data_IF_867643463673
#
_entry.id   IF_867643463673
#
_cell.length_a   1.000
_cell.length_b   1.000
_cell.length_c   1.000
_cell.angle_alpha   90.00
_cell.angle_beta   90.00
_cell.angle_gamma   90.00
#
_symmetry.space_group_name_H-M   'P 1'
#
loop_
_entity.id
_entity.type
_entity.pdbx_description
1 polymer ?
#
# COMPACT_ATOMS: atom_id res chain seq x y z
N UNK A 1 4.85 4.88 31.39
CA UNK A 1 5.30 6.33 30.42
C UNK A 1 6.70 6.31 30.35
N UNK A 2 7.06 6.66 29.37
CA UNK A 2 8.83 7.32 29.48
C UNK A 2 9.40 7.57 29.98
N UNK A 3 10.73 7.16 30.63
CA UNK A 3 11.22 7.36 31.82
C UNK A 3 11.09 6.82 33.40
N UNK A 4 9.90 6.19 32.97
CA UNK A 4 9.13 5.51 34.69
C UNK A 4 9.00 4.08 34.74
N UNK A 5 8.60 3.72 33.92
CA UNK A 5 8.27 1.98 33.58
C UNK A 5 9.39 1.74 32.81
N UNK A 6 10.38 0.54 34.09
CA UNK A 6 11.54 -0.44 33.37
C UNK A 6 10.94 -1.55 32.19
N UNK A 7 12.44 -2.19 31.77
CA UNK A 7 11.90 -3.15 30.50
C UNK A 7 11.49 -4.27 31.46
N UNK A 8 12.13 -4.68 32.73
CA UNK A 8 11.98 -5.79 33.30
C UNK A 8 10.77 -6.35 34.21
N UNK A 9 9.72 -4.66 33.85
CA UNK A 9 8.52 -5.06 34.31
C UNK A 9 7.69 -4.99 33.39
N UNK A 10 7.56 -4.35 32.58
CA UNK A 10 7.01 -4.43 31.05
C UNK A 10 6.76 -5.55 30.21
N UNK A 11 8.33 -6.37 30.26
CA UNK A 11 8.50 -7.23 29.66
C UNK A 11 8.65 -9.02 30.31
N UNK A 12 7.45 -9.61 30.97
CA UNK A 12 7.56 -10.89 31.44
C UNK A 12 9.03 -11.62 30.87
N UNK A 13 9.95 -12.09 31.43
CA UNK A 13 10.94 -13.16 31.51
C UNK A 13 12.13 -12.17 30.60
N UNK A 14 11.59 -11.12 30.63
CA UNK A 14 13.20 -10.19 29.94
C UNK A 14 14.49 -10.46 31.03
N UNK A 15 15.59 -11.13 30.69
CA UNK A 15 17.07 -11.12 31.73
C UNK A 15 17.59 -10.11 31.28
N UNK A 16 18.00 -9.08 30.30
CA UNK A 16 18.59 -8.13 29.80
C UNK A 16 19.06 -6.87 31.04
N UNK A 17 19.64 -6.17 30.66
CA UNK A 17 19.82 -5.34 30.98
C UNK A 17 18.41 -4.06 31.70
N UNK A 18 18.23 -3.81 32.51
CA UNK A 18 17.11 -2.70 33.12
C UNK A 18 16.82 -1.36 32.31
N UNK A 19 15.96 -0.88 31.98
CA UNK A 19 16.56 0.39 31.19
C UNK A 19 15.41 1.17 30.92
N UNK A 20 14.69 2.38 30.98
CA UNK A 20 13.54 2.75 30.58
C UNK A 20 13.45 3.25 29.29
N UNK A 21 12.24 3.53 28.91
CA UNK A 21 12.18 4.25 27.60
C UNK A 21 12.84 5.67 27.12
N UNK A 22 13.38 6.27 26.88
CA UNK A 22 14.01 7.33 26.44
C UNK A 22 12.73 8.54 26.38
N UNK A 23 13.26 9.54 27.03
CA UNK A 23 12.56 10.95 26.39
C UNK A 23 11.81 10.87 25.36
N UNK A 24 10.91 11.59 24.81
CA UNK A 24 10.33 11.83 23.60
C UNK A 24 10.60 12.69 22.62
N UNK A 25 11.65 13.39 23.01
CA UNK A 25 12.04 14.08 21.96
C UNK A 25 13.73 13.02 21.59
N UNK A 26 14.44 12.54 22.66
CA UNK A 26 15.26 11.66 22.11
C UNK A 26 14.86 10.26 21.47
N UNK A 27 13.73 9.71 21.66
CA UNK A 27 13.24 9.05 21.15
C UNK A 27 12.33 9.36 19.63
N UNK A 28 12.25 10.55 19.02
CA UNK A 28 12.01 11.47 17.75
C UNK A 28 13.26 11.63 17.03
N UNK A 29 14.58 11.35 17.80
CA UNK A 29 16.26 11.51 17.24
C UNK A 29 16.46 10.70 16.62
N UNK A 30 16.28 9.91 17.58
CA UNK A 30 16.58 8.08 17.25
C UNK A 30 15.72 7.27 15.87
N UNK A 31 15.00 7.95 16.43
CA UNK A 31 13.59 7.75 14.73
C UNK A 31 14.25 8.33 13.55
N UNK A 32 14.45 9.33 13.77
CA UNK A 32 14.90 9.81 12.52
C UNK A 32 16.65 9.69 12.00
N UNK A 33 17.56 9.17 12.86
CA UNK A 33 18.70 8.61 12.70
C UNK A 33 18.72 7.30 12.48
N UNK A 34 18.06 6.47 13.22
CA UNK A 34 18.10 5.13 13.21
C UNK A 34 17.39 4.30 12.28
N UNK A 35 16.02 4.87 12.48
CA UNK A 35 14.61 4.09 11.34
C UNK A 35 15.08 5.36 10.11
N UNK A 36 14.95 6.64 9.83
CA UNK A 36 14.04 7.31 8.87
C UNK A 36 15.22 7.38 8.24
N UNK A 37 16.51 8.22 8.18
CA UNK A 37 18.04 7.86 7.54
C UNK A 37 17.92 6.62 6.95
N UNK A 38 18.55 5.52 7.60
CA UNK A 38 18.74 4.34 7.24
C UNK A 38 17.77 3.85 6.37
N UNK A 39 16.63 3.78 6.43
CA UNK A 39 15.55 3.51 5.84
C UNK A 39 15.63 4.04 3.90
N UNK A 40 15.58 4.97 4.24
CA UNK A 40 16.56 6.36 2.67
C UNK A 40 17.37 5.99 2.20
N UNK A 41 18.08 5.95 2.78
CA UNK A 41 19.68 5.39 2.02
C UNK A 41 19.49 4.26 1.91
N UNK A 42 18.82 3.15 1.99
CA UNK A 42 18.50 1.96 1.68
C UNK A 42 17.89 1.73 0.18
N UNK A 43 17.50 2.97 0.12
CA UNK A 43 16.50 2.70 -0.91
C UNK A 43 17.34 3.24 -2.15
N UNK A 44 16.88 3.24 -2.96
CA UNK A 44 17.85 3.81 -4.30
C UNK A 44 16.42 4.08 -5.67
N UNK A 45 16.43 5.24 -5.89
CA UNK A 45 15.59 5.74 -6.52
C UNK A 45 15.61 5.60 -8.24
N UNK A 46 14.69 5.95 -9.05
CA UNK A 46 15.06 5.62 -10.01
C UNK A 46 16.06 6.41 -11.00
N UNK A 47 16.15 7.65 -10.49
CA UNK A 47 17.52 8.63 -10.71
C UNK A 47 19.21 8.23 -10.67
N UNK A 48 18.65 6.95 -9.82
CA UNK A 48 19.79 6.46 -9.53
C UNK A 48 20.41 7.02 -8.26
N UNK A 49 19.98 7.76 -7.14
CA UNK A 49 20.44 8.40 -6.42
C UNK A 49 19.57 7.61 -4.91
N UNK A 50 19.88 7.47 -3.53
CA UNK A 50 19.14 7.24 -2.26
C UNK A 50 18.30 7.88 -2.53
N UNK A 51 17.14 7.36 -1.37
CA UNK A 51 15.59 8.38 -1.56
C UNK A 51 16.18 9.05 -0.33
N UNK A 52 17.26 9.39 0.22
CA UNK A 52 17.76 10.01 1.09
C UNK A 52 18.03 11.33 0.69
N UNK A 53 18.45 11.76 -0.88
CA UNK A 53 18.29 12.53 -1.26
C UNK A 53 16.81 13.81 -1.17
N UNK A 54 15.69 13.06 -1.05
CA UNK A 54 14.85 13.83 -0.27
C UNK A 54 14.12 14.55 1.02
N UNK A 55 15.51 13.76 1.84
CA UNK A 55 15.39 14.01 2.99
C UNK A 55 15.83 15.40 3.43
N UNK A 56 15.99 16.13 4.29
CA UNK A 56 16.91 17.27 4.34
C UNK A 56 15.69 18.58 5.31
N UNK A 57 16.26 20.05 5.37
CA UNK A 57 15.73 20.78 5.57
C UNK A 57 14.24 21.47 5.54
N UNK A 58 13.92 21.05 4.19
CA UNK A 58 13.02 21.62 3.68
C UNK A 58 11.59 20.27 3.93
N UNK A 59 12.00 19.10 4.55
CA UNK A 59 11.21 18.38 5.19
C UNK A 59 10.06 18.67 6.00
N UNK A 60 9.32 18.89 5.93
CA UNK A 60 7.91 19.07 7.13
C UNK A 60 8.14 17.85 7.84
N UNK A 61 8.62 17.42 8.65
CA UNK A 61 8.36 16.09 9.87
C UNK A 61 7.78 16.01 11.07
N UNK A 62 6.96 15.41 10.60
CA UNK A 62 5.93 14.94 11.51
C UNK A 62 5.95 13.77 12.41
N UNK A 63 6.46 13.67 13.16
CA UNK A 63 6.87 11.85 14.12
C UNK A 63 5.92 12.90 15.56
N UNK A 64 4.92 11.65 15.45
CA UNK A 64 3.99 11.60 16.64
C UNK A 64 3.24 12.94 16.78
N UNK A 65 2.56 13.39 16.04
CA UNK A 65 2.31 14.98 16.12
C UNK A 65 0.81 14.71 17.17
N UNK A 66 0.57 13.39 17.75
CA UNK A 66 -0.51 13.57 18.52
C UNK A 66 -0.41 13.23 20.16
N UNK A 67 1.28 13.30 20.41
CA UNK A 67 1.68 13.12 21.05
C UNK A 67 2.30 11.59 21.57
N UNK A 68 2.21 10.36 22.49
CA UNK A 68 2.67 9.53 23.26
C UNK A 68 1.73 8.67 22.17
N UNK A 69 2.24 7.56 21.63
CA UNK A 69 2.11 6.56 21.65
C UNK A 69 1.69 5.11 21.60
N UNK A 70 1.43 4.71 22.93
CA UNK A 70 1.91 3.68 23.84
C UNK A 70 0.77 2.85 23.33
N UNK A 71 -0.35 2.63 23.80
CA UNK A 71 -1.65 1.75 23.11
C UNK A 71 -1.89 2.41 21.66
N UNK A 72 -2.04 0.41 21.03
CA UNK A 72 -2.44 0.37 19.85
C UNK A 72 -3.13 -0.68 19.56
N UNK A 73 -2.94 -1.15 18.10
CA UNK A 73 -3.73 -2.39 17.74
C UNK A 73 -4.95 -2.32 18.16
N UNK A 74 -5.58 -3.55 18.01
CA UNK A 74 -7.30 -3.76 19.08
C UNK A 74 -7.68 -3.24 19.78
N UNK A 75 -6.77 -2.59 20.72
CA UNK A 75 -7.14 -1.94 22.25
C UNK A 75 -7.05 -0.14 22.09
N UNK A 76 -6.79 -0.19 20.91
CA UNK A 76 -6.43 1.39 20.57
C UNK A 76 -7.78 1.85 19.34
N UNK A 77 -8.42 0.84 18.65
CA UNK A 77 -9.07 0.92 17.65
C UNK A 77 -9.84 -0.37 17.45
N UNK A 78 -10.97 -0.39 16.64
CA UNK A 78 -11.86 -1.81 16.22
C UNK A 78 -11.78 -1.94 14.77
N UNK A 79 -10.45 -3.02 14.05
CA UNK A 79 -10.46 -3.24 12.95
C UNK A 79 -11.69 -4.36 12.42
N UNK A 80 -11.94 -3.95 11.12
CA UNK A 80 -12.79 -4.87 10.72
C UNK A 80 -12.44 -5.77 8.69
N UNK A 81 -12.34 -6.72 8.23
CA UNK A 81 -12.08 -7.24 7.64
C UNK A 81 -12.36 -5.95 6.03
N UNK A 82 -12.12 -6.11 5.24
CA UNK A 82 -12.64 -5.10 4.05
C UNK A 82 -12.56 -3.87 4.33
N UNK A 83 -11.82 -3.04 5.54
CA UNK A 83 -12.09 -1.68 5.38
C UNK A 83 -10.58 -0.89 4.94
N UNK A 84 -9.66 -1.19 4.15
CA UNK A 84 -8.75 -0.79 3.89
C UNK A 84 -9.05 -0.91 2.23
N UNK A 85 -9.83 -1.52 1.37
CA UNK A 85 -9.96 -1.33 -0.07
C UNK A 85 -9.23 -0.73 -0.85
N UNK A 86 -9.66 0.72 -0.65
CA UNK A 86 -8.39 1.46 -1.72
C UNK A 86 -6.81 1.74 -1.34
N UNK A 87 -6.49 0.67 0.13
CA UNK A 87 -4.97 0.85 0.40
C UNK A 87 -4.88 -0.66 -0.58
N UNK A 88 -5.33 -1.65 -0.19
CA UNK A 88 -4.74 -3.11 -0.67
C UNK A 88 -5.01 -2.73 -2.40
N UNK A 89 -5.13 -1.78 -2.77
CA UNK A 89 -5.58 -1.79 -4.51
C UNK A 89 -4.73 -0.56 -5.05
N UNK A 90 -4.65 0.45 -5.27
CA UNK A 90 -3.91 1.14 -6.00
C UNK A 90 -3.66 2.88 -5.57
N UNK A 91 -4.53 2.70 -4.50
CA UNK A 91 -4.38 4.46 -3.70
C UNK A 91 -5.06 5.17 -3.79
N UNK A 92 -6.36 4.80 -4.77
CA UNK A 92 -7.34 5.82 -5.14
C UNK A 92 -6.62 6.68 -6.05
N UNK A 93 -5.80 5.78 -7.17
CA UNK A 93 -5.36 6.33 -8.77
C UNK A 93 -6.17 5.47 -9.53
N UNK A 94 -6.96 5.00 -9.20
CA UNK A 94 -7.95 3.83 -10.01
C UNK A 94 -9.17 3.85 -9.67
N UNK A 95 -9.77 3.05 -10.57
CA UNK A 95 -11.60 3.00 -9.91
C UNK A 95 -11.03 1.47 -8.75
N UNK A 96 -12.64 1.42 -8.23
CA UNK A 96 -12.84 0.30 -7.35
C UNK A 96 -14.31 -0.27 -7.67
N UNK A 97 -14.66 -1.52 -7.85
CA UNK A 97 -15.86 -1.87 -7.94
C UNK A 97 -16.28 -2.26 -6.58
N UNK A 98 -15.73 -2.28 -5.01
CA UNK A 98 -16.19 -2.19 -3.54
C UNK A 98 -15.92 -3.28 -3.24
N UNK A 99 -16.08 -4.42 -3.93
CA UNK A 99 -15.69 -5.93 -2.71
C UNK A 99 -13.75 -5.60 -2.43
N UNK A 100 -14.38 -6.19 -1.15
CA UNK A 100 -13.13 -6.69 -0.21
C UNK A 100 -12.47 -7.83 -0.64
N UNK A 101 -11.07 -7.97 -0.52
CA UNK A 101 -9.90 -9.29 -0.80
C UNK A 101 -10.55 -10.30 0.50
N UNK A 102 -10.01 -10.01 1.37
CA UNK A 102 -9.57 -10.64 2.44
C UNK A 102 -10.63 -11.35 2.94
N UNK A 103 -10.76 -12.91 3.59
CA UNK A 103 -11.70 -13.56 4.00
C UNK A 103 -12.50 -14.29 2.91
N UNK A 104 -12.21 -14.45 1.46
CA UNK A 104 -13.02 -14.93 0.65
C UNK A 104 -11.97 -15.89 -0.39
N UNK A 105 -12.88 -17.03 -0.64
CA UNK A 105 -12.17 -18.04 -1.70
C UNK A 105 -11.74 -17.99 -3.09
N UNK A 106 -11.38 -18.36 -3.94
CA UNK A 106 -11.41 -17.66 -4.76
C UNK A 106 -12.24 -17.89 -6.00
N UNK A 107 -13.67 -18.46 -5.77
CA UNK A 107 -14.32 -18.32 -6.45
C UNK A 107 -14.95 -17.22 -6.77
N UNK A 108 -15.09 -16.39 -5.36
CA UNK A 108 -15.25 -14.95 -5.68
C UNK A 108 -14.99 -14.30 -6.12
N UNK A 109 -15.43 -13.44 -7.42
CA UNK A 109 -14.80 -12.53 -8.12
C UNK A 109 -14.78 -11.20 -7.91
N UNK A 110 -15.34 -10.92 -6.68
CA UNK A 110 -14.60 -10.18 -6.36
C UNK A 110 -12.84 -9.55 -5.56
N UNK A 111 -12.75 -11.00 -5.65
CA UNK A 111 -11.17 -11.41 -5.66
C UNK A 111 -10.46 -11.89 -6.57
N UNK A 112 -11.06 -12.87 -7.68
CA UNK A 112 -10.24 -13.64 -8.48
C UNK A 112 -10.10 -12.31 -9.74
N UNK A 113 -11.43 -12.01 -9.93
CA UNK A 113 -11.69 -11.35 -11.51
C UNK A 113 -10.90 -9.78 -11.62
N UNK A 114 -10.91 -9.18 -9.76
CA UNK A 114 -10.07 -7.98 -9.59
C UNK A 114 -8.26 -8.55 -9.78
N UNK A 115 -7.91 -9.42 -9.11
CA UNK A 115 -6.85 -10.07 -9.81
C UNK A 115 -6.47 -10.07 -10.71
N UNK A 116 -7.08 -10.87 -11.66
CA UNK A 116 -7.05 -10.69 -13.47
C UNK A 116 -7.28 -9.66 -14.34
N UNK A 117 -8.28 -8.79 -13.85
CA UNK A 117 -7.86 -7.38 -14.40
C UNK A 117 -6.59 -6.84 -13.77
N UNK A 118 -6.01 -6.33 -12.69
CA UNK A 118 -4.59 -6.24 -12.70
C UNK A 118 -3.71 -6.96 -13.54
N UNK A 119 -3.39 -8.72 -13.72
CA UNK A 119 -2.89 -8.70 -14.86
C UNK A 119 -3.15 -8.61 -16.14
N UNK A 120 -4.10 -8.42 -16.57
CA UNK A 120 -4.70 -7.93 -18.10
C UNK A 120 -3.77 -6.51 -18.14
N UNK A 121 -4.02 -5.66 -17.29
CA UNK A 121 -3.80 -4.65 -17.20
C UNK A 121 -2.07 -4.35 -17.32
N UNK A 122 -1.30 -5.24 -16.38
CA UNK A 122 -0.13 -5.05 -16.38
C UNK A 122 0.45 -5.83 -17.52
N UNK A 123 0.00 -6.87 -18.29
CA UNK A 123 0.27 -7.57 -19.51
C UNK A 123 0.20 -6.57 -20.38
N UNK A 124 -0.66 -5.79 -20.75
CA UNK A 124 -1.29 -4.56 -21.81
C UNK A 124 -0.02 -3.40 -22.01
N UNK A 125 0.03 -3.32 -20.90
CA UNK A 125 1.32 -2.05 -20.70
C UNK A 125 2.64 -2.66 -21.08
N UNK A 126 3.08 -3.93 -20.27
CA UNK A 126 4.50 -4.15 -20.38
C UNK A 126 4.69 -5.04 -22.24
N UNK A 127 3.51 -5.02 -22.73
CA UNK A 127 3.61 -5.72 -24.24
C UNK A 127 3.83 -3.94 -24.78
N UNK A 128 3.82 -3.59 -24.51
CA UNK A 128 4.05 -1.95 -24.88
C UNK A 128 2.96 -1.60 -25.87
N UNK A 129 1.31 -1.79 -25.56
CA UNK A 129 0.12 -1.37 -26.17
C UNK A 129 -0.09 0.02 -25.65
N UNK A 130 0.06 0.16 -24.75
CA UNK A 130 -0.37 1.43 -24.46
C UNK A 130 1.05 1.87 -22.81
N UNK A 131 1.18 3.17 -22.40
CA UNK A 131 1.67 3.26 -21.54
C UNK A 131 0.71 3.76 -19.97
N UNK A 132 -0.25 3.37 -19.94
CA UNK A 132 -1.08 2.95 -18.92
C UNK A 132 -2.47 2.51 -19.35
N UNK A 133 -3.24 1.71 -18.36
CA UNK A 133 -4.39 1.12 -18.71
C UNK A 133 -5.21 0.59 -17.44
N UNK A 134 -6.41 0.60 -17.67
CA UNK A 134 -7.32 0.41 -16.45
C UNK A 134 -8.77 -0.66 -17.33
N UNK A 135 -8.51 -1.92 -16.67
CA UNK A 135 -9.35 -3.10 -16.90
C UNK A 135 -10.53 -2.97 -16.12
N UNK A 136 -11.90 -2.80 -16.41
CA UNK A 136 -13.04 -3.06 -16.06
C UNK A 136 -13.66 -4.37 -16.41
N UNK A 137 -13.67 -5.32 -15.32
CA UNK A 137 -14.77 -6.49 -15.63
C UNK A 137 -16.13 -6.46 -14.61
N UNK A 138 -17.33 -6.60 -15.65
CA UNK A 138 -19.15 -6.56 -14.69
C UNK A 138 -19.15 -8.17 -14.83
N UNK A 139 -19.65 -8.89 -13.76
CA UNK A 139 -20.57 -10.16 -13.69
C UNK A 139 -21.89 -10.14 -12.92
N UNK A 140 -23.34 -10.90 -13.43
CA UNK A 140 -23.55 -11.26 -13.03
C UNK A 140 -23.84 -12.11 -12.57
N UNK A 141 -24.54 -12.26 -10.84
CA UNK A 141 -24.70 -13.80 -10.27
C UNK A 141 -25.40 -14.87 -10.95
N UNK A 142 -24.34 -16.07 -10.96
CA UNK A 142 -24.98 -16.88 -11.27
C UNK A 142 -24.35 -17.24 -12.42
N UNK A 143 -23.78 -16.28 -13.27
CA UNK A 143 -23.60 -16.66 -14.76
C UNK A 143 -22.00 -16.49 -14.96
N UNK A 144 -21.31 -17.53 -15.30
CA UNK A 144 -19.58 -17.45 -15.61
C UNK A 144 -18.81 -16.83 -16.62
N UNK A 145 -19.46 -16.44 -17.79
CA UNK A 145 -19.00 -15.46 -18.32
C UNK A 145 -19.54 -13.58 -18.02
N UNK A 146 -17.93 -13.07 -18.26
CA UNK A 146 -18.49 -11.56 -17.71
C UNK A 146 -19.79 -10.77 -18.36
N UNK A 147 -20.29 -10.11 -18.33
CA UNK A 147 -20.84 -8.93 -18.85
C UNK A 147 -20.39 -8.19 -19.73
N UNK A 148 -19.10 -7.89 -19.02
CA UNK A 148 -18.40 -6.37 -19.80
C UNK A 148 -16.97 -6.68 -19.64
N UNK A 149 -15.81 -6.20 -20.88
CA UNK A 149 -14.91 -6.27 -20.57
C UNK A 149 -14.77 -4.92 -21.58
N UNK A 150 -13.79 -4.19 -20.61
CA UNK A 150 -13.75 -2.50 -20.82
C UNK A 150 -12.26 -2.22 -20.46
N UNK A 151 -11.45 -1.91 -21.51
CA UNK A 151 -9.91 -1.09 -21.35
C UNK A 151 -10.16 0.39 -21.30
N UNK A 152 -9.62 1.28 -20.59
CA UNK A 152 -9.10 2.66 -20.90
C UNK A 152 -8.07 2.94 -20.76
N UNK A 153 -7.31 3.63 -22.00
CA UNK A 153 -5.95 3.77 -21.97
C UNK A 153 -5.55 5.57 -21.77
N UNK A 154 -6.33 5.88 -21.43
CA UNK A 154 -6.45 7.55 -21.21
C UNK A 154 -5.26 8.72 -22.60
N UNK A 155 -5.57 7.77 -23.71
CA UNK A 155 -5.09 7.98 -24.94
C UNK A 155 -3.80 8.17 -24.54
N UNK A 156 -2.98 6.79 -24.11
CA UNK A 156 -2.06 6.42 -24.07
C UNK A 156 -1.36 4.69 -25.09
N UNK A 157 -2.84 4.52 -25.54
CA UNK A 157 -2.16 3.61 -27.04
C UNK A 157 -1.37 3.99 -27.78
N UNK A 158 -0.53 3.06 -28.52
CA UNK A 158 0.65 3.42 -29.11
C UNK A 158 0.42 2.88 -30.58
N UNK A 159 0.71 3.64 -31.86
CA UNK A 159 0.80 3.45 -33.29
C UNK A 159 -0.72 4.03 -33.74
N UNK A 160 -1.60 2.91 -34.55
CA UNK A 160 -2.20 3.28 -34.38
C UNK A 160 -3.72 2.28 -34.15
N UNK A 161 -3.57 1.97 -33.13
CA UNK A 161 -4.18 0.64 -32.00
C UNK A 161 -5.45 2.48 -31.04
N UNK A 162 -6.48 1.64 -31.04
CA UNK A 162 -7.55 2.24 -30.37
C UNK A 162 -7.65 1.56 -28.98
N UNK A 163 -8.30 2.12 -28.23
CA UNK A 163 -8.75 1.56 -26.76
C UNK A 163 -9.92 0.20 -26.78
N UNK A 164 -10.43 0.16 -28.24
CA UNK A 164 -11.26 -1.24 -28.42
C UNK A 164 -10.35 -2.23 -29.13
N UNK A 165 -9.30 -1.83 -29.72
CA UNK A 165 -8.55 -2.55 -30.52
C UNK A 165 -7.90 -3.44 -29.73
N UNK A 166 -7.09 -2.55 -27.85
CA UNK A 166 -6.69 -3.82 -27.02
C UNK A 166 -7.70 -4.41 -26.27
N UNK A 167 -8.98 -3.64 -26.37
CA UNK A 167 -9.74 -4.25 -25.26
C UNK A 167 -10.11 -5.62 -26.29
N UNK A 168 -10.30 -6.03 -27.53
CA UNK A 168 -10.31 -7.52 -28.62
C UNK A 168 -9.53 -8.20 -28.29
N UNK A 169 -8.13 -7.32 -27.85
CA UNK A 169 -7.11 -8.36 -27.74
C UNK A 169 -7.00 -9.39 -26.53
N UNK A 170 -7.88 -8.36 -25.48
CA UNK A 170 -7.82 -9.26 -23.97
C UNK A 170 -9.13 -10.51 -24.05
#
# INVERSE_FOLDING_TARGET
EPSKATRRKEVAGYTGPDDTAPSMEKMNELIVEEVVKKTLAGITLKSGKPALSLFGDHTHLHINPSGKFIIGGPQGDAGLTGRKIIIDTYGGWGAHGGGAFSGKDPTKVDRSAAYICRQMAKSVVKSGLCKRALVQLSYAIGVAKPLSLFVETYGTEQGALSADDITNVI
#
